data_IF_720285911235
#
_entry.id   IF_720285911235
#
_cell.length_a   1.000
_cell.length_b   1.000
_cell.length_c   1.000
_cell.angle_alpha   90.00
_cell.angle_beta   90.00
_cell.angle_gamma   90.00
#
_symmetry.space_group_name_H-M   'P 1'
#
loop_
_entity.id
_entity.type
_entity.pdbx_description
1 polymer ?
#
# COMPACT_ATOMS: atom_id res chain seq x y z
N UNK A 1 -16.32 -25.28 -10.94
CA UNK A 1 -16.20 -26.97 -11.54
C UNK A 1 -16.62 -27.75 -10.09
N UNK A 2 -16.21 -27.33 -8.64
CA UNK A 2 -16.08 -28.56 -7.64
C UNK A 2 -17.14 -27.45 -6.47
N UNK A 3 -17.57 -26.43 -7.02
CA UNK A 3 -18.93 -25.94 -6.08
C UNK A 3 -18.61 -25.34 -5.34
N UNK A 4 -16.78 -24.82 -4.99
CA UNK A 4 -16.62 -24.03 -3.65
C UNK A 4 -17.00 -22.94 -4.04
N UNK A 5 -17.60 -22.76 -2.52
CA UNK A 5 -18.15 -21.03 -2.27
C UNK A 5 -16.56 -20.06 -1.71
N UNK A 6 -16.54 -19.41 -2.48
CA UNK A 6 -15.09 -18.33 -2.49
C UNK A 6 -15.32 -17.29 -2.68
N UNK A 7 -14.24 -16.30 -1.90
CA UNK A 7 -14.57 -14.81 -2.44
C UNK A 7 -13.48 -14.25 -2.79
N UNK A 8 -13.63 -13.49 -3.47
CA UNK A 8 -12.36 -12.76 -3.77
C UNK A 8 -11.65 -11.34 -3.20
N UNK A 9 -10.51 -11.27 -2.41
CA UNK A 9 -9.96 -10.14 -2.40
C UNK A 9 -9.15 -9.90 -3.09
N UNK A 10 -9.14 -8.84 -3.48
CA UNK A 10 -8.58 -7.66 -4.69
C UNK A 10 -8.02 -6.37 -4.03
N UNK A 11 -6.87 -6.49 -3.50
CA UNK A 11 -6.26 -5.40 -3.05
C UNK A 11 -5.47 -4.41 -3.79
N UNK A 12 -5.48 -2.98 -3.18
CA UNK A 12 -4.41 -1.54 -4.10
C UNK A 12 -3.16 -2.42 -3.36
N UNK A 13 -2.44 -1.33 -3.11
CA UNK A 13 -0.71 -1.68 -2.98
C UNK A 13 -0.99 -1.50 -1.81
N UNK A 14 -0.60 -3.00 -1.09
CA UNK A 14 -0.27 -3.08 -0.04
C UNK A 14 0.74 -2.88 0.77
N UNK A 15 0.88 -2.32 1.89
CA UNK A 15 1.95 -2.10 2.45
C UNK A 15 2.02 -2.24 4.14
N UNK A 16 2.97 -2.21 4.39
CA UNK A 16 2.97 -2.42 6.32
C UNK A 16 4.18 -3.07 6.65
N UNK A 17 3.66 -3.34 7.98
CA UNK A 17 5.26 -4.05 9.02
C UNK A 17 5.35 -5.77 8.01
N UNK A 18 6.99 -5.92 7.98
CA UNK A 18 6.92 -7.33 7.22
C UNK A 18 7.46 -7.62 6.13
N UNK A 19 6.89 -6.33 5.45
CA UNK A 19 7.12 -6.59 4.05
C UNK A 19 8.69 -6.69 3.53
N UNK A 20 8.91 -7.58 2.30
CA UNK A 20 10.10 -7.67 1.94
C UNK A 20 10.42 -6.65 1.04
N UNK A 21 11.55 -6.15 1.23
CA UNK A 21 12.08 -4.79 0.65
C UNK A 21 12.74 -5.26 -0.69
N UNK A 22 12.77 -6.50 -0.94
CA UNK A 22 14.22 -7.20 -2.18
C UNK A 22 13.21 -7.78 -3.49
N UNK A 23 11.27 -7.97 -3.22
CA UNK A 23 10.45 -8.07 -4.12
C UNK A 23 10.19 -6.29 -5.12
N UNK A 24 9.68 -6.81 -6.36
CA UNK A 24 9.43 -5.64 -7.27
C UNK A 24 8.14 -5.11 -6.82
N UNK A 25 7.65 -4.99 -5.24
CA UNK A 25 6.45 -4.40 -5.00
C UNK A 25 7.03 -4.22 -3.79
N UNK A 26 6.98 -2.81 -3.04
CA UNK A 26 7.61 -2.96 -1.92
C UNK A 26 7.75 -1.16 -1.92
N UNK A 27 7.52 -0.62 -2.23
CA UNK A 27 8.27 0.96 -2.30
C UNK A 27 8.35 1.45 -0.93
N UNK A 28 7.21 1.08 0.04
CA UNK A 28 7.25 1.84 0.80
C UNK A 28 8.38 1.12 2.58
N UNK A 29 8.96 -0.36 1.94
CA UNK A 29 9.26 -0.92 2.83
C UNK A 29 11.24 -0.49 2.18
N UNK A 30 10.89 -0.11 0.77
CA UNK A 30 11.92 0.12 0.35
C UNK A 30 12.67 1.53 0.45
N UNK A 31 11.56 2.89 0.98
CA UNK A 31 12.06 4.12 1.44
C UNK A 31 12.53 3.82 2.74
N UNK A 32 11.62 2.86 3.34
CA UNK A 32 12.37 2.91 5.18
C UNK A 32 13.21 2.19 5.23
N UNK A 33 13.64 1.37 4.78
CA UNK A 33 15.05 0.78 5.30
C UNK A 33 16.33 1.47 4.64
N UNK A 34 16.11 2.45 3.84
CA UNK A 34 17.25 2.85 2.71
C UNK A 34 16.97 4.45 3.88
N UNK A 35 16.06 5.01 3.66
CA UNK A 35 16.37 6.02 4.60
C UNK A 35 16.82 6.50 6.23
N UNK A 36 16.46 5.43 6.33
CA UNK A 36 16.68 4.36 8.04
C UNK A 36 18.12 4.26 8.16
N UNK A 37 18.93 3.89 6.91
CA UNK A 37 19.77 3.50 6.87
C UNK A 37 21.01 4.82 6.28
N UNK A 38 20.67 5.43 5.78
CA UNK A 38 21.15 6.63 5.42
C UNK A 38 21.60 6.74 3.99
N UNK A 39 20.46 5.61 3.23
CA UNK A 39 21.26 5.71 2.13
C UNK A 39 20.53 6.30 0.96
N UNK A 40 20.93 6.73 0.08
CA UNK A 40 20.17 7.31 -1.05
C UNK A 40 18.67 6.15 -1.88
N UNK A 41 17.78 7.35 -2.16
CA UNK A 41 16.48 6.83 -2.59
C UNK A 41 16.11 7.32 -4.06
N UNK A 42 15.82 6.76 -4.51
CA UNK A 42 15.33 7.24 -6.16
C UNK A 42 13.52 6.99 -6.26
N UNK A 43 13.34 7.97 -7.22
CA UNK A 43 11.90 8.72 -7.71
C UNK A 43 11.96 8.05 -9.19
N UNK A 44 10.66 7.61 -9.54
CA UNK A 44 10.96 7.91 -11.10
C UNK A 44 10.52 8.42 -11.95
N UNK A 45 10.50 8.88 -13.00
CA UNK A 45 10.16 10.27 -13.46
C UNK A 45 10.54 11.34 -12.91
N UNK A 46 9.06 12.16 -13.19
CA UNK A 46 8.50 13.43 -12.35
C UNK A 46 8.26 13.12 -10.88
N UNK A 47 7.75 11.63 -10.04
CA UNK A 47 7.14 11.49 -9.08
C UNK A 47 5.65 11.96 -9.05
N UNK A 48 5.13 12.32 -9.91
CA UNK A 48 4.33 11.96 -10.26
C UNK A 48 2.97 10.96 -10.81
N UNK A 49 3.70 9.79 -10.84
CA UNK A 49 2.45 8.59 -10.31
C UNK A 49 1.99 8.35 -9.36
N UNK A 50 0.79 7.72 -9.61
CA UNK A 50 0.13 7.49 -8.42
C UNK A 50 -0.58 6.29 -8.20
N UNK A 51 -0.60 5.87 -6.60
CA UNK A 51 -0.81 4.54 -6.20
C UNK A 51 -1.90 4.64 -5.29
N UNK A 52 -2.82 3.82 -4.95
CA UNK A 52 -3.43 3.69 -3.99
C UNK A 52 -2.74 2.90 -2.83
N UNK A 53 -2.70 3.09 -1.90
CA UNK A 53 -1.81 2.52 -0.48
C UNK A 53 -2.93 1.83 0.81
N UNK A 54 -3.25 0.85 0.82
CA UNK A 54 -3.87 0.06 1.85
C UNK A 54 -2.79 -0.43 2.97
N UNK A 55 -3.37 -0.03 3.70
CA UNK A 55 -2.90 -0.81 5.45
C UNK A 55 -2.38 -2.38 5.42
N UNK A 56 -1.57 -3.11 5.43
CA UNK A 56 -1.79 -4.62 5.58
C UNK A 56 -3.06 -4.93 6.69
N UNK A 57 -2.86 -4.06 7.83
CA UNK A 57 -4.01 -4.55 8.85
C UNK A 57 -5.52 -4.53 8.28
N UNK A 58 -5.41 -3.28 7.33
CA UNK A 58 -7.01 -3.58 6.77
C UNK A 58 -7.11 -4.39 5.83
N UNK A 59 -6.26 -4.73 5.20
CA UNK A 59 -6.47 -6.13 3.97
C UNK A 59 -6.68 -6.96 5.30
N UNK A 60 -5.82 -7.53 5.95
CA UNK A 60 -6.65 -8.64 6.71
C UNK A 60 -8.28 -8.82 7.52
N UNK A 61 -8.20 -7.68 7.70
CA UNK A 61 -9.80 -7.64 8.12
C UNK A 61 -10.56 -7.66 7.13
N UNK A 62 -10.66 -7.40 5.90
CA UNK A 62 -11.21 -7.88 4.68
C UNK A 62 -11.46 -9.39 4.33
N UNK A 63 -10.25 -9.70 4.07
CA UNK A 63 -10.17 -11.63 4.45
C UNK A 63 -11.07 -12.31 5.51
N UNK A 64 -10.73 -11.37 6.91
CA UNK A 64 -11.37 -12.04 7.87
C UNK A 64 -12.71 -11.91 7.39
N UNK A 65 -13.83 -10.86 7.33
CA UNK A 65 -14.52 -10.45 7.02
C UNK A 65 -15.38 -11.63 6.06
N UNK A 66 -14.58 -11.46 4.69
CA UNK A 66 -15.07 -12.69 3.56
C UNK A 66 -14.60 -13.83 3.84
N UNK A 67 -14.11 -14.08 4.84
CA UNK A 67 -13.96 -15.71 5.03
C UNK A 67 -15.57 -16.36 5.80
N UNK A 68 -16.31 -15.43 6.33
CA UNK A 68 -17.86 -15.53 6.84
C UNK A 68 -18.67 -15.97 5.84
N UNK A 69 -20.47 -16.11 6.27
CA UNK A 69 -21.12 -16.36 5.28
C UNK A 69 -21.85 -15.35 4.41
N UNK A 70 -21.45 -14.23 4.50
CA UNK A 70 -21.59 -12.92 3.43
C UNK A 70 -20.42 -12.95 2.56
N UNK A 71 -21.24 -13.00 1.17
CA UNK A 71 -20.15 -12.31 -0.10
C UNK A 71 -19.62 -13.55 -0.53
N UNK A 72 -20.40 -14.81 -0.42
CA UNK A 72 -19.29 -15.81 -1.32
C UNK A 72 -19.63 -15.57 -2.74
N UNK A 73 -18.63 -16.33 -3.78
CA UNK A 73 -18.70 -16.29 -5.14
C UNK A 73 -18.72 -14.86 -5.79
N UNK A 74 -18.38 -13.77 -4.81
CA UNK A 74 -17.99 -12.13 -4.99
C UNK A 74 -16.87 -11.79 -4.81
N UNK A 75 -16.14 -10.88 -5.58
CA UNK A 75 -15.11 -10.30 -6.06
C UNK A 75 -15.37 -8.79 -5.11
N UNK A 76 -14.31 -8.23 -4.51
CA UNK A 76 -14.10 -7.10 -3.51
C UNK A 76 -12.98 -6.51 -3.69
N UNK A 77 -13.05 -5.73 -3.96
CA UNK A 77 -11.65 -4.62 -4.31
C UNK A 77 -11.51 -3.96 -2.85
N UNK A 78 -10.28 -4.13 -2.25
CA UNK A 78 -10.11 -3.37 -1.08
C UNK A 78 -8.79 -2.60 -1.34
N UNK A 79 -9.37 -1.26 -1.41
CA UNK A 79 -8.56 -0.23 -1.76
C UNK A 79 -9.17 1.02 -0.61
N UNK A 80 -8.23 2.04 -0.72
CA UNK A 80 -8.81 3.43 0.51
C UNK A 80 -9.37 4.75 -0.30
N UNK A 81 -9.63 4.51 -1.96
CA UNK A 81 -9.52 5.23 -2.90
C UNK A 81 -8.94 6.60 -3.16
N UNK A 82 -7.71 6.78 -2.47
CA UNK A 82 -7.35 8.03 -2.46
C UNK A 82 -5.67 7.26 -3.10
N UNK A 83 -5.20 8.41 -4.10
CA UNK A 83 -4.57 8.56 -4.94
C UNK A 83 -2.97 9.18 -3.53
N UNK A 84 -2.16 8.55 -4.00
CA UNK A 84 -0.93 8.93 -3.36
C UNK A 84 0.46 8.88 -4.51
N UNK A 85 0.74 10.01 -4.44
CA UNK A 85 2.10 9.97 -5.53
C UNK A 85 3.35 9.57 -4.96
N UNK A 86 4.36 9.21 -5.80
CA UNK A 86 5.65 8.60 -5.40
C UNK A 86 6.60 9.80 -5.18
N UNK A 87 6.23 11.11 -5.23
CA UNK A 87 7.09 12.02 -4.51
C UNK A 87 6.39 12.64 -3.03
N UNK A 88 5.11 12.35 -2.99
CA UNK A 88 4.03 12.53 -1.54
C UNK A 88 4.61 11.16 -0.81
N UNK A 89 4.68 10.06 -1.17
CA UNK A 89 4.83 8.94 -0.61
C UNK A 89 6.23 9.13 0.07
N UNK A 90 7.15 9.42 -0.10
CA UNK A 90 8.85 9.53 -0.47
C UNK A 90 9.13 10.40 0.98
N UNK A 91 8.24 11.80 0.84
CA UNK A 91 7.86 12.88 1.53
C UNK A 91 7.93 12.48 3.16
N UNK A 92 6.45 11.23 3.17
CA UNK A 92 5.87 10.69 4.16
C UNK A 92 6.93 9.77 5.15
N UNK A 93 6.97 8.92 4.26
CA UNK A 93 8.68 8.06 4.70
C UNK A 93 9.23 8.49 5.28
N UNK A 94 10.52 9.88 4.70
CA UNK A 94 11.55 10.52 4.97
C UNK A 94 10.91 11.12 6.39
N UNK A 95 9.97 12.03 6.29
CA UNK A 95 9.07 12.16 7.91
C UNK A 95 9.09 11.66 8.70
N UNK A 96 8.73 10.48 8.24
CA UNK A 96 8.35 9.61 9.59
C UNK A 96 10.04 8.71 10.12
N UNK A 97 10.55 8.36 9.44
CA UNK A 97 12.25 8.07 9.46
C UNK A 97 13.00 9.00 10.02
N UNK A 98 12.41 10.37 10.07
CA UNK A 98 13.80 11.79 10.51
C UNK A 98 14.55 12.07 9.51
N UNK A 99 14.61 11.61 8.24
CA UNK A 99 15.77 11.37 7.50
C UNK A 99 15.47 12.33 6.25
N UNK A 100 16.33 12.89 5.68
CA UNK A 100 16.16 14.31 4.77
C UNK A 100 15.11 13.95 3.64
N UNK A 101 13.95 14.28 2.92
CA UNK A 101 13.71 14.31 1.84
C UNK A 101 13.71 15.04 0.65
N UNK A 102 15.70 14.48 -0.13
CA UNK A 102 15.83 14.55 -0.85
C UNK A 102 16.06 13.05 -1.96
N UNK A 103 15.50 12.59 -2.73
CA UNK A 103 15.32 11.94 -3.59
C UNK A 103 16.15 11.88 -4.96
N UNK A 104 16.88 11.00 -5.26
CA UNK A 104 17.21 11.27 -6.74
C UNK A 104 16.34 10.94 -7.70
N UNK A 105 16.15 11.68 -8.54
CA UNK A 105 15.14 11.25 -9.98
C UNK A 105 15.97 10.67 -10.67
N UNK A 106 15.31 9.13 -11.41
CA UNK A 106 15.77 8.62 -12.12
C UNK A 106 14.97 8.52 -12.93
N UNK A 107 14.97 8.18 -14.36
CA UNK A 107 14.30 8.03 -15.95
C UNK A 107 12.83 7.52 -15.33
N UNK A 108 11.59 7.71 -16.03
CA UNK A 108 10.64 6.85 -15.98
C UNK A 108 10.16 5.41 -16.55
N UNK A 109 10.00 4.99 -16.05
CA UNK A 109 9.86 3.24 -15.97
C UNK A 109 8.76 3.04 -17.23
N UNK A 110 9.13 2.07 -18.50
CA UNK A 110 8.41 2.08 -19.65
C UNK A 110 7.18 1.51 -19.15
N UNK A 111 5.96 1.66 -19.57
CA UNK A 111 4.70 0.72 -19.15
C UNK A 111 4.28 1.19 -17.63
N UNK A 112 4.91 1.99 -16.86
CA UNK A 112 4.14 2.05 -15.42
C UNK A 112 2.78 2.87 -15.91
N UNK A 113 1.76 2.44 -15.02
CA UNK A 113 0.18 3.37 -15.01
C UNK A 113 0.10 4.45 -14.31
N UNK A 114 0.01 5.25 -15.15
CA UNK A 114 0.30 6.73 -14.22
C UNK A 114 -0.73 7.29 -12.79
N UNK A 115 -1.81 6.55 -12.92
CA UNK A 115 -2.90 6.77 -11.76
C UNK A 115 -3.41 5.23 -11.53
N UNK A 116 -3.57 5.09 -10.47
CA UNK A 116 -4.39 3.90 -10.03
C UNK A 116 -5.17 3.85 -8.46
N UNK A 117 -6.27 3.95 -8.67
CA UNK A 117 -7.55 3.93 -6.94
C UNK A 117 -8.26 2.63 -7.41
N UNK A 118 -8.51 2.16 -6.21
CA UNK A 118 -9.67 0.98 -6.31
C UNK A 118 -10.87 1.97 -5.21
N UNK A 119 -12.05 1.87 -5.89
CA UNK A 119 -13.41 2.35 -5.03
C UNK A 119 -13.34 0.92 -4.28
N UNK A 120 -13.85 0.81 -3.17
CA UNK A 120 -14.23 -0.55 -1.85
C UNK A 120 -15.78 -0.34 -1.92
N UNK A 121 -16.40 0.59 -2.82
CA UNK A 121 -17.99 0.48 -2.22
C UNK A 121 -18.61 -0.70 -2.15
N UNK A 122 -18.34 -1.26 -2.93
CA UNK A 122 -18.59 -3.16 -2.76
C UNK A 122 -18.27 -3.80 -1.50
N UNK A 123 -17.45 -3.14 -0.80
CA UNK A 123 -17.02 -4.49 -0.09
C UNK A 123 -17.42 -3.49 1.38
N UNK A 124 -17.10 -2.19 1.29
CA UNK A 124 -18.19 -1.15 2.61
C UNK A 124 -20.07 -1.79 2.29
N UNK A 125 -20.76 -2.22 0.99
CA UNK A 125 -22.32 -2.28 1.17
C UNK A 125 -22.32 -3.75 1.32
N UNK A 126 -21.77 -4.63 0.90
CA UNK A 126 -21.84 -5.98 1.18
C UNK A 126 -21.18 -6.50 2.74
N UNK A 127 -19.93 -6.32 2.63
CA UNK A 127 -19.14 -6.51 4.35
C UNK A 127 -18.86 -6.44 5.13
N UNK A 128 -19.03 -4.70 5.34
CA UNK A 128 -18.59 -3.71 6.33
C UNK A 128 -17.69 -3.10 6.21
N UNK A 129 -17.24 -3.44 5.49
CA UNK A 129 -15.43 -3.40 5.00
C UNK A 129 -15.60 -1.74 4.67
N UNK A 130 -14.33 -0.99 5.34
CA UNK A 130 -13.92 0.31 5.03
C UNK A 130 -12.15 0.28 5.73
N UNK A 131 -11.19 1.29 4.62
CA UNK A 131 -10.11 1.42 5.21
C UNK A 131 -10.11 2.29 6.75
N UNK A 132 -9.57 1.66 7.56
CA UNK A 132 -9.62 2.44 9.29
C UNK A 132 -7.81 3.29 9.09
N UNK A 133 -6.91 2.68 8.86
CA UNK A 133 -5.66 3.17 8.55
C UNK A 133 -5.06 3.95 7.43
N UNK A 134 -5.12 5.67 7.28
CA UNK A 134 -4.80 6.69 6.62
C UNK A 134 -3.22 6.15 6.58
N UNK A 135 -2.88 6.89 5.10
CA UNK A 135 -1.49 6.33 4.79
C UNK A 135 -0.03 7.19 5.57
N UNK A 136 -0.90 8.27 6.61
CA UNK A 136 0.43 8.37 7.39
C UNK A 136 0.31 7.98 8.39
N UNK A 137 -0.69 7.46 9.20
CA UNK A 137 -0.37 6.68 10.21
C UNK A 137 -0.09 5.09 9.88
N UNK A 138 -0.31 4.48 8.77
CA UNK A 138 0.53 3.23 7.90
C UNK A 138 1.65 3.38 8.09
N UNK A 139 2.24 4.56 7.50
CA UNK A 139 3.36 4.42 7.09
C UNK A 139 4.24 4.87 8.47
N UNK A 140 3.99 5.71 9.19
CA UNK A 140 4.72 5.57 10.44
C UNK A 140 4.45 4.08 11.68
N UNK A 141 3.53 3.55 11.15
CA UNK A 141 3.96 2.13 11.69
C UNK A 141 4.64 1.63 11.24
N UNK A 142 4.87 1.55 9.71
CA UNK A 142 5.66 0.37 8.95
C UNK A 142 7.33 0.97 9.36
N UNK A 143 7.84 2.31 9.22
CA UNK A 143 8.81 2.65 9.73
C UNK A 143 8.93 2.32 10.91
N UNK A 144 8.43 2.50 12.11
CA UNK A 144 8.77 1.97 13.55
C UNK A 144 9.31 0.60 13.79
N UNK A 145 8.77 -0.21 12.65
CA UNK A 145 8.76 -1.48 12.71
C UNK A 145 9.96 -1.64 12.38
N UNK A 146 10.67 -1.16 11.07
CA UNK A 146 11.68 -1.43 10.20
C UNK A 146 13.04 -0.64 10.98
N UNK A 147 12.93 -0.08 12.10
CA UNK A 147 13.58 0.89 13.03
C UNK A 147 14.02 0.32 13.98
N UNK A 148 13.08 -1.40 14.72
CA UNK A 148 13.42 -1.47 15.58
C UNK A 148 13.43 -3.45 15.63
N UNK A 149 13.77 -3.62 13.96
CA UNK A 149 13.44 -4.67 13.66
C UNK A 149 14.72 -4.85 12.33
#
# INVERSE_FOLDING_TARGET
>A
LYGLDCSHIAPANVYGPRQAPHGEAGVVAIFALRLLGGLDTKVFGDGGNTRDYVYVGDVVRAFYLASGEIGGGERFNIGTSVETSDRQLHTLVATAAGSKDDPEYAPARLGDVPRSALSFGKAKEVLGWEPEVNIEQGVAKTVEYFRTH
#
